data_IF_420231771867
#
_entry.id   IF_420231771867
#
_cell.length_a   1.000
_cell.length_b   1.000
_cell.length_c   1.000
_cell.angle_alpha   90.00
_cell.angle_beta   90.00
_cell.angle_gamma   90.00
#
_symmetry.space_group_name_H-M   'P 1'
#
loop_
_entity.id
_entity.type
_entity.pdbx_description
1 polymer ?
#
# COMPACT_ATOMS: atom_id res chain seq x y z
N UNK A 1 -35.03 14.62 50.47
CA UNK A 1 -33.83 14.28 50.09
C UNK A 1 -33.81 14.44 48.33
N UNK A 2 -32.40 15.07 48.07
CA UNK A 2 -32.53 14.61 46.52
C UNK A 2 -31.11 15.45 46.00
N UNK A 3 -30.28 15.97 46.64
CA UNK A 3 -28.95 17.09 46.65
C UNK A 3 -27.62 16.17 46.20
N UNK A 4 -27.87 14.94 47.03
CA UNK A 4 -26.65 13.86 47.16
C UNK A 4 -25.94 13.63 45.54
N UNK A 5 -26.94 12.71 45.01
CA UNK A 5 -26.80 11.98 43.69
C UNK A 5 -25.99 12.68 42.56
N UNK A 6 -26.81 13.77 42.74
CA UNK A 6 -27.02 14.80 41.28
C UNK A 6 -24.93 15.35 41.70
N UNK A 7 -24.60 15.25 42.51
CA UNK A 7 -23.14 15.60 42.83
C UNK A 7 -21.72 14.68 42.54
N UNK A 8 -22.25 13.14 42.70
CA UNK A 8 -21.73 12.19 43.30
C UNK A 8 -21.47 11.47 41.45
N UNK A 9 -22.79 11.34 40.74
CA UNK A 9 -22.76 11.37 39.47
C UNK A 9 -22.07 12.55 38.47
N UNK A 10 -22.03 13.74 39.05
CA UNK A 10 -21.38 14.53 37.91
C UNK A 10 -19.72 14.59 38.01
N UNK A 11 -19.51 14.08 39.05
CA UNK A 11 -17.84 13.80 39.64
C UNK A 11 -17.56 12.40 38.43
N UNK A 12 -18.31 11.83 38.68
CA UNK A 12 -18.56 10.32 37.69
C UNK A 12 -18.12 10.60 36.55
N UNK A 13 -18.87 11.41 35.84
CA UNK A 13 -18.94 11.67 34.26
C UNK A 13 -17.62 12.65 33.94
N UNK A 14 -17.27 13.66 34.89
CA UNK A 14 -16.09 14.37 35.01
C UNK A 14 -14.76 13.65 34.47
N UNK A 15 -14.62 12.50 35.58
CA UNK A 15 -13.52 11.32 35.26
C UNK A 15 -13.54 10.84 33.66
N UNK A 16 -15.03 10.11 33.83
CA UNK A 16 -14.99 9.94 32.49
C UNK A 16 -14.38 10.14 31.11
N UNK A 17 -14.79 11.68 31.57
CA UNK A 17 -14.85 12.91 30.33
C UNK A 17 -13.01 12.73 30.27
N UNK A 18 -12.04 12.66 31.64
CA UNK A 18 -10.91 13.06 31.80
C UNK A 18 -9.94 11.76 30.98
N UNK A 19 -10.76 10.28 31.00
CA UNK A 19 -10.37 8.89 30.94
C UNK A 19 -10.16 9.13 29.19
N UNK A 20 -11.43 9.30 28.74
CA UNK A 20 -12.03 9.61 27.27
C UNK A 20 -10.75 10.29 27.05
N UNK A 21 -10.61 11.52 27.57
CA UNK A 21 -9.25 12.85 26.24
C UNK A 21 -8.16 11.86 26.57
N UNK A 22 -7.98 10.84 27.48
CA UNK A 22 -6.28 10.02 27.45
C UNK A 22 -6.76 9.26 26.53
N UNK A 23 -7.80 8.00 26.51
CA UNK A 23 -7.81 7.20 25.42
C UNK A 23 -7.70 7.78 24.06
N UNK A 24 -8.34 9.36 23.77
CA UNK A 24 -8.29 9.66 22.49
C UNK A 24 -6.95 10.54 21.82
N UNK A 25 -6.27 11.09 23.21
CA UNK A 25 -5.05 11.47 22.79
C UNK A 25 -3.71 9.87 22.71
N UNK A 26 -4.15 8.93 23.36
CA UNK A 26 -3.36 7.54 22.95
C UNK A 26 -3.52 7.22 21.44
N UNK A 27 -4.90 6.81 21.20
CA UNK A 27 -5.30 6.62 19.85
C UNK A 27 -4.89 7.25 18.81
N UNK A 28 -4.67 8.81 18.77
CA UNK A 28 -3.97 9.38 18.03
C UNK A 28 -2.40 9.07 17.52
N UNK A 29 -1.41 9.39 19.07
CA UNK A 29 -0.49 9.10 18.69
C UNK A 29 -0.36 7.63 18.35
N UNK A 30 -1.01 6.72 18.40
CA UNK A 30 -1.56 5.22 17.88
C UNK A 30 -1.44 5.34 16.34
N UNK A 31 -2.40 6.15 16.05
CA UNK A 31 -2.21 6.21 14.50
C UNK A 31 -1.11 6.88 14.15
N UNK A 32 -0.70 7.91 14.25
CA UNK A 32 0.49 8.93 14.03
C UNK A 32 2.02 8.03 13.94
N UNK A 33 2.40 7.26 14.89
CA UNK A 33 2.79 6.43 15.17
C UNK A 33 3.23 5.51 13.63
N UNK A 34 1.98 4.78 13.53
CA UNK A 34 1.94 3.44 12.20
C UNK A 34 1.75 4.17 11.11
N UNK A 35 1.22 5.45 11.22
CA UNK A 35 1.63 6.25 9.63
C UNK A 35 3.48 6.85 9.68
N UNK A 36 3.79 6.82 10.50
CA UNK A 36 5.10 7.19 10.31
C UNK A 36 5.88 5.43 10.10
N UNK A 37 5.35 4.42 10.58
CA UNK A 37 6.08 3.35 10.54
C UNK A 37 5.94 3.42 8.94
N UNK A 38 4.74 3.33 8.73
CA UNK A 38 4.45 2.94 7.26
C UNK A 38 5.40 3.76 6.15
N UNK A 39 5.41 5.06 6.29
CA UNK A 39 6.39 6.01 5.12
C UNK A 39 8.02 5.65 5.67
N UNK A 40 8.56 5.20 6.38
CA UNK A 40 9.64 4.72 6.60
C UNK A 40 10.13 3.54 6.05
N UNK A 41 9.06 2.43 5.81
CA UNK A 41 8.90 1.23 5.39
C UNK A 41 9.35 1.07 3.51
N UNK A 42 8.29 2.27 3.50
CA UNK A 42 8.20 2.75 1.97
C UNK A 42 9.86 2.93 1.53
N UNK A 43 10.07 4.33 2.31
CA UNK A 43 11.48 4.48 2.26
C UNK A 43 12.61 3.73 1.83
N UNK A 44 12.64 2.90 3.17
CA UNK A 44 13.81 1.68 3.10
C UNK A 44 13.27 1.09 1.76
N UNK A 45 12.20 0.39 1.35
CA UNK A 45 12.03 -0.22 -0.04
C UNK A 45 12.41 0.72 -0.72
N UNK A 46 12.32 1.76 -1.27
CA UNK A 46 12.43 2.77 -2.20
C UNK A 46 14.29 2.98 -2.32
N UNK A 47 14.74 2.58 -1.23
CA UNK A 47 16.11 2.66 -0.84
C UNK A 47 16.75 1.62 -1.52
N UNK A 48 16.41 0.31 -1.29
CA UNK A 48 16.68 -0.91 -1.03
C UNK A 48 16.16 -1.75 -2.35
N UNK A 49 15.31 -1.25 -3.25
CA UNK A 49 14.96 -2.00 -3.93
C UNK A 49 15.27 -1.33 -5.53
N UNK A 50 16.54 -2.44 -6.06
CA UNK A 50 16.64 -1.95 -7.55
C UNK A 50 15.90 -2.18 -7.79
N UNK A 51 15.57 -1.28 -9.17
CA UNK A 51 14.10 -1.24 -10.02
C UNK A 51 14.25 -2.70 -10.59
N UNK A 52 12.54 -3.52 -10.84
CA UNK A 52 12.44 -4.74 -10.39
C UNK A 52 12.47 -4.78 -12.10
N UNK A 53 12.79 -5.46 -12.87
CA UNK A 53 12.97 -5.68 -14.68
C UNK A 53 12.31 -6.73 -14.65
N UNK A 54 11.24 -6.70 -15.62
CA UNK A 54 10.47 -7.88 -16.18
C UNK A 54 11.07 -8.34 -17.42
N UNK A 55 11.62 -9.27 -18.15
CA UNK A 55 12.52 -9.66 -19.91
C UNK A 55 11.49 -10.50 -20.18
N UNK A 56 10.86 -9.72 -21.55
CA UNK A 56 9.95 -10.75 -22.26
C UNK A 56 10.52 -10.87 -23.42
N UNK A 57 10.43 -11.91 -23.78
CA UNK A 57 11.43 -12.88 -25.20
C UNK A 57 10.39 -13.28 -26.75
N UNK A 58 10.41 -12.37 -27.88
CA UNK A 58 9.93 -13.15 -28.73
C UNK A 58 10.40 -13.42 -30.29
N UNK A 59 10.11 -14.39 -30.55
CA UNK A 59 10.88 -14.76 -32.05
C UNK A 59 10.13 -14.50 -33.10
N UNK A 60 10.45 -13.64 -34.26
CA UNK A 60 9.92 -13.13 -35.16
C UNK A 60 8.45 -12.50 -35.39
N UNK A 61 8.03 -11.66 -34.36
CA UNK A 61 6.70 -10.85 -33.58
C UNK A 61 6.50 -10.12 -35.40
N UNK A 62 5.11 -9.89 -35.86
CA UNK A 62 4.51 -8.85 -36.65
C UNK A 62 4.96 -7.64 -35.90
N UNK A 63 4.76 -6.76 -37.57
CA UNK A 63 4.76 -5.21 -36.75
C UNK A 63 3.64 -4.89 -35.65
N UNK A 64 2.31 -5.64 -35.93
CA UNK A 64 1.24 -5.17 -35.02
C UNK A 64 1.60 -6.20 -33.29
N UNK A 65 2.13 -7.12 -33.27
CA UNK A 65 2.27 -7.26 -31.93
C UNK A 65 3.44 -6.38 -31.33
N UNK A 66 4.50 -5.77 -32.61
CA UNK A 66 5.60 -4.56 -31.98
C UNK A 66 4.52 -3.75 -31.77
N UNK A 67 3.63 -3.06 -32.00
CA UNK A 67 2.88 -1.76 -31.44
C UNK A 67 2.28 -2.34 -29.89
N UNK A 68 1.64 -3.54 -30.19
CA UNK A 68 0.79 -3.87 -28.78
C UNK A 68 1.75 -4.36 -27.70
N UNK A 69 3.33 -4.65 -27.69
CA UNK A 69 4.20 -4.60 -26.65
C UNK A 69 4.70 -3.21 -26.26
N UNK A 70 4.21 -2.23 -27.22
CA UNK A 70 4.81 -1.03 -26.75
C UNK A 70 3.90 -0.24 -26.17
N UNK A 71 2.02 -0.46 -26.28
CA UNK A 71 1.22 0.02 -25.64
C UNK A 71 1.18 -0.57 -24.32
N UNK A 72 1.47 -2.02 -23.86
CA UNK A 72 1.84 -2.52 -22.93
C UNK A 72 3.19 -2.27 -22.26
N UNK A 73 3.76 -0.93 -22.55
CA UNK A 73 4.91 -0.24 -22.09
C UNK A 73 5.99 -1.08 -21.94
N UNK A 74 6.16 -2.51 -22.76
CA UNK A 74 7.40 -3.02 -23.04
C UNK A 74 8.64 -2.39 -23.67
N UNK A 75 9.43 -2.67 -23.40
CA UNK A 75 10.61 -1.60 -24.46
C UNK A 75 11.71 -2.48 -24.84
N UNK A 76 12.12 -2.18 -26.31
CA UNK A 76 12.77 -3.19 -27.44
C UNK A 76 14.27 -2.77 -26.51
N UNK A 77 14.99 -3.55 -26.00
CA UNK A 77 16.36 -3.52 -25.42
C UNK A 77 17.07 -4.26 -26.84
N UNK A 78 17.11 -4.98 -27.20
CA UNK A 78 18.05 -5.89 -27.90
C UNK A 78 17.56 -6.67 -29.03
N UNK A 79 17.83 -6.64 -30.46
CA UNK A 79 17.41 -7.62 -31.37
C UNK A 79 18.65 -8.63 -31.81
N UNK A 80 18.40 -10.00 -31.87
CA UNK A 80 19.47 -10.75 -32.29
C UNK A 80 19.02 -11.84 -33.10
N UNK A 81 19.84 -12.09 -34.28
CA UNK A 81 19.97 -12.83 -35.24
C UNK A 81 20.51 -14.51 -35.07
N UNK A 82 19.51 -15.28 -35.28
CA UNK A 82 20.19 -16.95 -35.76
C UNK A 82 19.71 -17.47 -36.40
N UNK A 83 20.49 -18.59 -36.47
CA UNK A 83 20.08 -19.21 -38.13
C UNK A 83 20.13 -20.68 -37.45
N UNK A 84 18.34 -21.09 -37.71
CA UNK A 84 17.86 -22.79 -37.75
C UNK A 84 18.55 -23.24 -38.43
N UNK A 85 18.24 -24.71 -38.19
CA UNK A 85 18.24 -25.73 -39.03
C UNK A 85 19.60 -26.72 -38.71
N UNK A 86 19.09 -28.11 -38.88
CA UNK A 86 20.32 -29.09 -38.74
C UNK A 86 20.95 -29.48 -40.29
N UNK A 87 21.97 -29.55 -40.70
CA UNK A 87 21.82 -30.08 -42.02
C UNK A 87 22.82 -31.44 -41.81
N UNK A 88 21.75 -32.67 -41.73
CA UNK A 88 22.30 -33.90 -41.91
C UNK A 88 21.42 -34.40 -43.12
N UNK A 89 21.89 -33.95 -44.22
CA UNK A 89 21.24 -34.50 -45.48
C UNK A 89 21.10 -33.53 -46.45
N UNK A 90 22.21 -32.97 -47.02
CA UNK A 90 22.20 -32.43 -48.33
C UNK A 90 20.89 -31.62 -48.94
N UNK A 91 19.69 -31.03 -48.03
CA UNK A 91 18.53 -30.20 -48.68
C UNK A 91 17.94 -29.52 -47.82
N UNK A 92 18.10 -29.51 -46.45
CA UNK A 92 17.53 -28.49 -45.66
C UNK A 92 17.95 -27.08 -45.75
N UNK A 93 17.00 -26.31 -45.74
CA UNK A 93 17.31 -25.04 -45.66
C UNK A 93 17.36 -24.21 -44.63
N UNK A 94 18.69 -23.49 -44.35
CA UNK A 94 18.97 -23.02 -43.35
C UNK A 94 18.04 -21.43 -43.09
N UNK A 95 17.11 -21.50 -42.24
CA UNK A 95 16.23 -20.05 -42.11
C UNK A 95 17.25 -19.09 -40.84
N UNK A 96 17.01 -18.06 -41.35
CA UNK A 96 17.26 -16.88 -40.35
C UNK A 96 15.89 -16.52 -39.14
N UNK A 97 16.52 -16.63 -38.20
CA UNK A 97 15.42 -16.06 -37.29
C UNK A 97 15.88 -15.13 -35.97
N UNK A 98 14.65 -13.69 -35.80
CA UNK A 98 15.26 -12.82 -35.18
C UNK A 98 14.52 -13.31 -33.58
N UNK A 99 14.99 -12.56 -32.85
CA UNK A 99 14.35 -13.16 -31.40
C UNK A 99 14.55 -11.38 -30.83
N UNK A 100 13.83 -10.48 -30.33
CA UNK A 100 13.84 -9.32 -30.16
C UNK A 100 13.23 -9.60 -28.36
N UNK A 101 14.25 -8.50 -27.38
CA UNK A 101 14.43 -8.58 -25.89
C UNK A 101 13.93 -7.76 -25.63
N UNK A 102 12.88 -7.71 -24.69
CA UNK A 102 12.03 -6.25 -24.38
C UNK A 102 12.32 -6.45 -22.69
N UNK A 103 12.31 -5.30 -22.05
CA UNK A 103 12.41 -5.21 -20.41
C UNK A 103 10.83 -4.26 -20.09
N UNK A 104 10.27 -4.08 -19.64
CA UNK A 104 9.35 -3.40 -18.69
C UNK A 104 9.93 -2.85 -16.74
N UNK A 105 9.58 -1.52 -16.52
CA UNK A 105 9.37 -1.55 -14.69
C UNK A 105 8.52 -2.29 -14.59
N UNK A 106 8.31 -2.77 -13.41
CA UNK A 106 7.70 -3.75 -12.41
C UNK A 106 7.73 -2.61 -11.50
N UNK A 107 6.81 -1.94 -10.78
CA UNK A 107 6.16 -1.42 -9.73
C UNK A 107 6.69 -2.29 -8.90
N UNK A 108 7.91 -1.72 -7.68
CA UNK A 108 7.86 -2.40 -6.07
C UNK A 108 6.35 -2.45 -5.71
N UNK A 109 6.16 -3.87 -5.71
CA UNK A 109 4.81 -4.18 -4.77
C UNK A 109 5.39 -3.63 -3.50
N UNK A 110 4.03 -2.90 -3.15
CA UNK A 110 4.49 -2.53 -1.82
C UNK A 110 4.31 -3.43 -0.51
N UNK A 111 5.46 -2.52 0.19
CA UNK A 111 5.84 -3.96 1.43
C UNK A 111 4.52 -4.78 2.11
N UNK A 112 4.33 -5.70 2.26
CA UNK A 112 3.07 -6.32 3.16
C UNK A 112 2.98 -5.68 4.50
N UNK A 113 4.39 -5.35 5.06
CA UNK A 113 4.74 -4.71 6.18
C UNK A 113 4.08 -2.96 6.44
N UNK A 114 3.87 -1.97 5.17
CA UNK A 114 3.47 -0.97 5.59
C UNK A 114 1.93 -0.99 4.86
N UNK A 115 1.55 -1.79 3.95
CA UNK A 115 -0.12 -2.40 4.10
C UNK A 115 -0.64 -2.20 5.12
N UNK A 116 -0.04 -3.25 6.24
CA UNK A 116 -0.51 -3.82 7.01
C UNK A 116 -0.13 -2.85 8.01
N UNK A 117 0.50 -1.87 8.80
CA UNK A 117 0.85 -0.82 9.24
C UNK A 117 -0.11 0.37 9.10
N UNK A 118 -0.59 0.97 7.68
CA UNK A 118 -1.83 1.43 7.04
C UNK A 118 -3.25 1.08 7.25
N UNK A 119 -3.67 0.17 7.29
CA UNK A 119 -4.62 -0.63 7.81
C UNK A 119 -4.89 -0.04 9.30
N UNK A 120 -3.81 -0.65 9.97
CA UNK A 120 -3.64 -0.76 11.78
C UNK A 120 -3.91 1.13 11.84
N UNK A 121 -3.18 1.74 11.49
CA UNK A 121 -3.59 3.54 11.15
C UNK A 121 -4.33 3.43 10.82
N UNK A 122 -5.62 3.13 9.87
CA UNK A 122 -6.83 3.17 9.99
C UNK A 122 -8.08 3.05 10.69
N UNK A 123 -7.44 1.51 11.03
CA UNK A 123 -8.16 1.51 12.69
C UNK A 123 -8.80 1.90 13.91
N UNK A 124 -7.45 2.46 13.93
CA UNK A 124 -6.83 3.49 15.15
C UNK A 124 -7.30 4.94 14.98
N UNK A 125 -7.37 5.45 13.84
CA UNK A 125 -8.24 6.38 13.35
C UNK A 125 -9.86 6.44 13.38
N UNK A 126 -10.27 5.53 13.08
CA UNK A 126 -11.98 5.13 13.15
C UNK A 126 -11.69 4.76 14.64
N UNK A 127 -11.08 3.99 15.68
CA UNK A 127 -11.50 4.28 17.08
C UNK A 127 -11.20 5.58 17.60
N UNK A 128 -10.28 6.62 17.30
CA UNK A 128 -10.64 7.73 17.42
C UNK A 128 -11.80 8.82 16.92
N UNK A 129 -12.00 8.57 15.71
CA UNK A 129 -13.46 9.23 15.77
C UNK A 129 -14.88 8.76 16.56
N UNK A 130 -15.01 7.68 16.63
CA UNK A 130 -15.99 7.21 17.88
C UNK A 130 -15.57 7.82 19.58
N UNK A 131 -14.14 7.68 19.73
CA UNK A 131 -13.84 8.56 20.91
C UNK A 131 -14.04 9.97 20.83
N UNK A 132 -14.29 10.19 19.52
CA UNK A 132 -14.55 12.36 19.46
C UNK A 132 -16.43 12.39 20.31
N UNK A 133 -17.00 11.10 19.62
CA UNK A 133 -18.34 11.16 19.19
C UNK A 133 -18.76 10.63 21.03
N UNK A 134 -18.01 9.85 21.78
CA UNK A 134 -18.65 9.46 23.27
C UNK A 134 -18.15 10.76 24.17
N UNK A 135 -17.06 11.17 23.91
CA UNK A 135 -16.77 12.61 24.83
C UNK A 135 -17.68 13.58 24.53
N UNK A 136 -18.25 13.76 23.48
CA UNK A 136 -19.51 15.23 23.24
C UNK A 136 -20.80 14.22 23.37
N UNK A 137 -20.52 13.22 23.49
CA UNK A 137 -21.84 13.00 24.54
C UNK A 137 -21.86 12.53 26.17
N UNK A 138 -20.83 12.74 26.37
CA UNK A 138 -20.52 12.85 28.05
C UNK A 138 -20.44 14.23 28.16
N UNK A 139 -19.75 15.22 27.31
CA UNK A 139 -20.22 16.13 27.53
C UNK A 139 -21.53 16.84 27.73
N UNK A 140 -21.94 16.61 26.86
CA UNK A 140 -23.41 17.19 26.76
C UNK A 140 -24.22 16.40 28.07
N UNK A 141 -24.12 15.47 28.49
CA UNK A 141 -24.79 14.47 29.45
C UNK A 141 -24.61 15.49 30.73
N UNK A 142 -22.96 16.10 31.19
CA UNK A 142 -22.54 16.91 32.01
C UNK A 142 -23.13 18.48 31.68
N UNK A 143 -22.90 19.05 30.65
CA UNK A 143 -24.11 19.89 30.57
C UNK A 143 -25.76 20.00 31.23
N UNK A 144 -26.19 18.95 30.64
CA UNK A 144 -27.53 18.40 31.29
C UNK A 144 -27.81 18.42 33.01
N UNK A 145 -26.87 17.97 33.11
CA UNK A 145 -26.53 17.46 35.03
C UNK A 145 -26.20 19.35 35.27
N UNK A 146 -25.87 20.58 34.44
CA UNK A 146 -25.74 21.97 35.99
C UNK A 146 -26.71 22.59 35.54
#
# INVERSE_FOLDING_TARGET
>A
MGFFGNKEEKNILINRIEDLREELRQARESADGHLLLANEMRAKESANSAPKWEYFLCDNPTGEALNEYGEQGWELVNCVSFTTGFGLGGNEKMTVQFRYIFKRSMLSTYPAQAHEALKTASEWRDRWDQLKQELEIAKEELEALR
#
